data_IF_954623326021
#
_entry.id   IF_954623326021
#
_cell.length_a   1.000
_cell.length_b   1.000
_cell.length_c   1.000
_cell.angle_alpha   90.00
_cell.angle_beta   90.00
_cell.angle_gamma   90.00
#
_symmetry.space_group_name_H-M   'P 1'
#
loop_
_entity.id
_entity.type
_entity.pdbx_description
1 polymer ?
#
# COMPACT_ATOMS: atom_id res chain seq x y z
N UNK A 1 -74.72 15.16 29.16
CA UNK A 1 -75.96 14.91 28.59
C UNK A 1 -76.87 15.99 27.10
N UNK A 2 -76.88 15.87 26.38
CA UNK A 2 -77.17 16.47 25.02
C UNK A 2 -76.23 17.23 23.93
N UNK A 3 -75.85 17.24 23.08
CA UNK A 3 -76.58 16.84 21.94
C UNK A 3 -76.96 18.61 21.63
N UNK A 4 -76.55 18.76 19.95
CA UNK A 4 -76.46 18.57 18.94
C UNK A 4 -75.96 19.85 18.10
N UNK A 5 -75.27 19.92 17.52
CA UNK A 5 -74.96 20.32 16.09
C UNK A 5 -75.20 21.91 15.21
N UNK A 6 -74.37 22.45 14.65
CA UNK A 6 -74.77 23.28 13.55
C UNK A 6 -73.77 24.40 13.43
N UNK A 7 -73.03 24.09 12.54
CA UNK A 7 -72.05 25.06 11.46
C UNK A 7 -71.46 24.22 10.29
N UNK A 8 -72.37 24.50 8.94
CA UNK A 8 -71.61 25.09 7.81
C UNK A 8 -70.42 24.48 7.44
N UNK A 9 -70.34 23.51 6.21
CA UNK A 9 -68.78 23.67 5.28
C UNK A 9 -68.48 24.74 4.33
N UNK A 10 -67.02 25.29 4.79
CA UNK A 10 -66.92 26.03 3.38
C UNK A 10 -65.38 25.36 3.29
N UNK A 11 -65.72 25.12 1.40
CA UNK A 11 -64.79 24.72 0.67
C UNK A 11 -63.54 25.48 0.71
N UNK A 12 -62.87 25.18 0.67
CA UNK A 12 -61.56 24.99 -0.07
C UNK A 12 -59.91 24.16 0.03
N UNK A 13 -60.23 24.08 -1.37
CA UNK A 13 -58.82 24.03 -2.20
C UNK A 13 -57.75 22.76 -1.10
N UNK A 14 -57.47 21.90 -1.88
CA UNK A 14 -56.18 21.09 -2.60
C UNK A 14 -55.90 19.92 -2.24
N UNK A 15 -55.99 18.87 -3.03
CA UNK A 15 -55.46 17.80 -3.21
C UNK A 15 -54.45 17.04 -4.06
N UNK A 16 -53.63 17.62 -4.23
CA UNK A 16 -52.23 16.74 -4.88
C UNK A 16 -52.16 16.23 -6.23
N UNK A 17 -51.56 16.52 -7.07
CA UNK A 17 -51.03 15.93 -8.10
C UNK A 17 -49.98 14.27 -8.07
N UNK A 18 -50.66 13.52 -8.46
CA UNK A 18 -50.44 12.34 -8.42
C UNK A 18 -49.30 11.19 -8.01
N UNK A 19 -49.07 10.60 -6.86
CA UNK A 19 -48.02 10.04 -6.54
C UNK A 19 -47.11 9.50 -7.83
N UNK A 20 -45.34 10.06 -8.16
CA UNK A 20 -44.67 9.36 -8.24
C UNK A 20 -44.63 8.12 -8.43
N UNK A 21 -44.75 7.50 -9.96
CA UNK A 21 -44.57 6.85 -10.72
C UNK A 21 -42.74 5.76 -10.16
N UNK A 22 -42.78 4.91 -8.72
CA UNK A 22 -41.66 4.15 -8.71
C UNK A 22 -41.44 3.93 -9.69
N UNK A 23 -40.10 4.06 -10.35
CA UNK A 23 -40.07 2.93 -11.84
C UNK A 23 -40.17 1.19 -11.32
N UNK A 24 -40.61 0.56 -11.53
CA UNK A 24 -39.83 -0.79 -10.94
C UNK A 24 -39.51 -1.27 -12.34
N UNK A 25 -38.30 -1.39 -11.81
CA UNK A 25 -37.19 -2.36 -12.84
C UNK A 25 -37.49 -2.97 -13.53
N UNK A 26 -37.90 -4.12 -14.64
CA UNK A 26 -38.12 -4.79 -15.35
C UNK A 26 -37.20 -5.80 -15.15
N UNK A 27 -37.93 -6.90 -14.78
CA UNK A 27 -36.89 -8.64 -15.34
C UNK A 27 -35.60 -8.39 -16.31
N UNK A 28 -35.76 -7.77 -17.24
CA UNK A 28 -34.48 -7.49 -18.18
C UNK A 28 -33.53 -6.94 -17.71
N UNK A 29 -33.90 -5.54 -16.91
CA UNK A 29 -32.82 -5.06 -16.75
C UNK A 29 -32.50 -5.28 -15.49
N UNK A 30 -33.04 -5.84 -14.66
CA UNK A 30 -32.29 -6.94 -13.67
C UNK A 30 -31.29 -8.12 -13.90
N UNK A 31 -31.71 -8.60 -14.95
CA UNK A 31 -30.92 -9.45 -15.55
C UNK A 31 -29.47 -9.01 -15.78
N UNK A 32 -29.50 -7.73 -17.02
CA UNK A 32 -28.59 -6.79 -17.65
C UNK A 32 -27.40 -6.39 -16.35
N UNK A 33 -28.33 -5.98 -14.99
CA UNK A 33 -27.02 -5.59 -14.28
C UNK A 33 -26.77 -6.97 -13.47
N UNK A 34 -26.76 -8.26 -13.43
CA UNK A 34 -26.73 -8.93 -12.66
C UNK A 34 -25.58 -9.46 -14.03
N UNK A 35 -25.78 -9.72 -15.04
CA UNK A 35 -24.53 -9.89 -16.25
C UNK A 35 -23.48 -8.99 -16.36
N UNK A 36 -23.61 -7.79 -15.95
CA UNK A 36 -23.10 -6.66 -15.62
C UNK A 36 -21.88 -6.77 -14.12
N UNK A 37 -22.41 -7.72 -13.49
CA UNK A 37 -21.89 -7.67 -12.07
C UNK A 37 -20.75 -8.52 -12.33
N UNK A 38 -19.85 -7.98 -12.14
CA UNK A 38 -18.17 -8.37 -11.44
C UNK A 38 -18.11 -8.27 -10.17
N UNK A 39 -17.79 -9.69 -9.76
CA UNK A 39 -17.82 -9.67 -8.28
C UNK A 39 -16.12 -10.21 -8.02
N UNK A 40 -15.10 -10.13 -9.44
CA UNK A 40 -13.88 -10.15 -9.40
C UNK A 40 -13.49 -8.76 -9.23
N UNK A 41 -13.76 -7.80 -9.56
CA UNK A 41 -13.52 -7.17 -9.36
C UNK A 41 -13.86 -6.16 -7.83
N UNK A 42 -14.08 -6.38 -7.23
CA UNK A 42 -14.60 -6.50 -5.98
C UNK A 42 -13.70 -6.36 -5.17
N UNK A 43 -13.17 -7.55 -4.93
CA UNK A 43 -11.74 -7.83 -4.10
C UNK A 43 -10.66 -7.52 -4.91
N UNK A 44 -10.44 -6.92 -5.84
CA UNK A 44 -9.50 -6.76 -6.54
C UNK A 44 -8.46 -5.25 -6.07
N UNK A 45 -7.07 -5.76 -5.16
CA UNK A 45 -6.56 -4.48 -4.91
C UNK A 45 -5.71 -3.58 -5.60
N UNK A 46 -5.71 -2.85 -5.60
CA UNK A 46 -4.80 -1.51 -6.60
C UNK A 46 -3.70 -1.41 -5.68
N UNK A 47 -2.71 -2.19 -6.13
CA UNK A 47 -0.96 -2.08 -5.21
C UNK A 47 -0.15 -0.92 -6.30
N UNK A 48 0.39 -0.10 -5.45
CA UNK A 48 1.34 0.85 -5.77
C UNK A 48 2.69 -0.02 -6.74
N UNK A 49 2.67 1.11 -8.06
CA UNK A 49 3.93 0.13 -9.39
C UNK A 49 4.85 -0.24 -8.58
N UNK A 50 5.74 -0.29 -7.58
CA UNK A 50 6.66 -1.00 -7.14
C UNK A 50 6.05 -2.75 -6.61
N UNK A 51 4.86 -2.46 -5.95
CA UNK A 51 4.11 -4.16 -5.91
C UNK A 51 4.08 -4.68 -6.47
N UNK A 52 3.65 -4.25 -7.73
CA UNK A 52 3.23 -4.58 -9.21
C UNK A 52 4.52 -5.01 -9.80
N UNK A 53 5.74 -4.60 -9.43
CA UNK A 53 7.05 -4.94 -10.09
C UNK A 53 7.52 -6.46 -8.98
N UNK A 54 7.27 -6.61 -7.99
CA UNK A 54 7.34 -7.29 -6.85
C UNK A 54 6.48 -8.72 -7.53
N UNK A 55 5.30 -8.70 -8.00
CA UNK A 55 4.16 -9.49 -7.96
C UNK A 55 4.92 -10.27 -9.71
N UNK A 56 4.92 -9.02 -10.43
CA UNK A 56 5.07 -9.81 -11.80
C UNK A 56 6.50 -10.36 -11.65
N UNK A 57 7.90 -10.32 -10.87
CA UNK A 57 8.87 -10.62 -10.55
C UNK A 57 9.04 -12.00 -9.95
N UNK A 58 8.07 -12.14 -9.16
CA UNK A 58 7.61 -13.78 -8.60
C UNK A 58 6.70 -14.69 -9.59
N UNK A 59 5.68 -13.81 -10.28
CA UNK A 59 5.00 -14.85 -11.50
C UNK A 59 6.01 -14.75 -12.65
N UNK A 60 7.10 -14.33 -12.75
CA UNK A 60 8.22 -14.69 -13.85
C UNK A 60 8.87 -15.82 -13.35
N UNK A 61 9.49 -15.85 -11.65
CA UNK A 61 9.67 -16.90 -11.04
C UNK A 61 9.18 -18.24 -11.15
N UNK A 62 7.95 -18.47 -10.99
CA UNK A 62 6.74 -19.77 -11.58
C UNK A 62 7.16 -19.85 -12.95
N UNK A 63 6.62 -19.19 -13.62
CA UNK A 63 6.85 -19.51 -15.36
C UNK A 63 7.61 -20.59 -15.25
N UNK A 64 9.30 -19.79 -15.21
CA UNK A 64 10.49 -20.46 -15.12
C UNK A 64 10.72 -21.38 -14.30
N UNK A 65 10.06 -22.02 -13.26
CA UNK A 65 10.03 -22.95 -12.76
C UNK A 65 9.04 -24.09 -13.08
N UNK A 66 8.08 -23.87 -13.67
CA UNK A 66 7.18 -24.87 -14.27
C UNK A 66 7.45 -24.99 -15.94
N UNK A 67 8.22 -23.89 -16.88
CA UNK A 67 9.58 -24.48 -17.44
C UNK A 67 10.15 -25.68 -17.52
N UNK A 68 11.06 -25.45 -16.32
CA UNK A 68 12.04 -26.28 -16.11
C UNK A 68 11.32 -27.55 -15.84
N UNK A 69 10.68 -27.60 -15.21
CA UNK A 69 10.06 -29.20 -14.71
C UNK A 69 8.73 -29.54 -15.78
N UNK A 70 8.94 -28.90 -17.04
CA UNK A 70 8.15 -29.17 -17.84
C UNK A 70 6.01 -29.16 -17.70
N UNK A 71 5.72 -28.74 -16.20
CA UNK A 71 4.52 -28.29 -16.06
C UNK A 71 3.91 -26.82 -16.67
N UNK A 72 2.41 -27.38 -16.80
CA UNK A 72 1.68 -26.58 -17.10
C UNK A 72 1.31 -25.53 -16.51
N UNK A 73 1.65 -23.92 -16.19
CA UNK A 73 1.74 -23.22 -15.44
C UNK A 73 0.70 -22.56 -14.82
N UNK A 74 -0.49 -22.68 -15.46
CA UNK A 74 -2.12 -22.11 -15.17
C UNK A 74 -2.24 -23.75 -14.47
N UNK A 75 -2.58 -24.92 -15.34
CA UNK A 75 -3.13 -26.19 -14.16
C UNK A 75 -2.01 -26.28 -12.83
N UNK A 76 -0.80 -25.49 -12.80
CA UNK A 76 0.57 -25.92 -11.60
C UNK A 76 -0.38 -24.90 -10.82
N UNK A 77 -0.68 -23.86 -10.98
CA UNK A 77 -0.48 -23.05 -10.00
C UNK A 77 -2.34 -23.13 -9.50
N UNK A 78 -2.93 -23.68 -10.20
CA UNK A 78 -4.55 -24.00 -9.43
C UNK A 78 -4.61 -25.12 -8.50
N UNK A 79 -3.77 -25.75 -8.97
CA UNK A 79 -3.87 -27.31 -8.19
C UNK A 79 -2.34 -27.21 -7.21
N UNK A 80 -1.81 -26.22 -7.02
CA UNK A 80 -0.85 -26.04 -6.36
C UNK A 80 -0.82 -26.94 -4.81
N UNK A 81 0.33 -28.08 -4.52
CA UNK A 81 0.24 -28.55 -3.16
C UNK A 81 1.34 -28.15 -2.50
N UNK A 82 1.79 -28.75 -1.32
CA UNK A 82 2.56 -28.23 -0.36
C UNK A 82 4.08 -29.11 -0.89
N UNK A 83 4.31 -30.11 -1.46
CA UNK A 83 5.02 -30.20 -1.72
C UNK A 83 5.40 -29.57 -2.95
N UNK A 84 4.69 -29.44 -4.03
CA UNK A 84 4.92 -28.27 -5.43
C UNK A 84 5.97 -27.01 -4.72
N UNK A 85 4.82 -25.91 -4.05
CA UNK A 85 5.60 -25.19 -3.19
C UNK A 85 6.52 -24.96 -2.59
N UNK A 86 7.06 -26.21 -2.04
CA UNK A 86 8.35 -26.50 -1.33
C UNK A 86 9.50 -26.58 -2.47
N UNK A 87 9.30 -27.82 -3.01
CA UNK A 87 10.26 -27.75 -4.23
C UNK A 87 10.25 -26.40 -5.22
N UNK A 88 9.26 -25.19 -5.10
CA UNK A 88 9.41 -24.07 -6.00
C UNK A 88 10.38 -22.93 -5.14
N UNK A 89 10.33 -22.92 -4.14
CA UNK A 89 10.62 -22.21 -3.09
C UNK A 89 12.02 -22.73 -2.61
N UNK A 90 12.65 -24.31 -2.81
CA UNK A 90 14.10 -24.76 -2.73
C UNK A 90 14.42 -24.22 -4.18
N UNK A 91 13.74 -24.26 -5.10
CA UNK A 91 14.40 -23.85 -6.47
C UNK A 91 14.70 -22.46 -6.50
N UNK A 92 13.90 -21.63 -6.23
CA UNK A 92 13.88 -19.87 -5.39
C UNK A 92 15.07 -19.85 -5.47
N UNK A 93 15.38 -20.38 -3.97
CA UNK A 93 16.49 -19.96 -2.68
C UNK A 93 18.28 -20.78 -3.73
N UNK A 94 17.84 -21.76 -4.68
CA UNK A 94 19.50 -22.33 -5.59
C UNK A 94 19.33 -21.30 -6.57
N UNK A 95 18.13 -20.95 -7.36
CA UNK A 95 18.59 -20.22 -8.55
C UNK A 95 19.00 -18.68 -7.78
N UNK A 96 18.48 -17.78 -6.98
CA UNK A 96 18.98 -16.85 -6.30
C UNK A 96 19.80 -16.62 -5.25
N UNK A 97 20.47 -17.86 -4.86
CA UNK A 97 21.21 -18.01 -3.64
C UNK A 97 22.69 -16.72 -3.26
N UNK A 98 22.72 -15.62 -4.26
CA UNK A 98 23.68 -14.60 -4.11
C UNK A 98 22.82 -13.43 -3.87
N UNK A 99 21.46 -13.54 -4.03
CA UNK A 99 20.63 -12.41 -3.61
C UNK A 99 19.57 -12.26 -2.95
N UNK A 100 19.51 -13.69 -2.66
CA UNK A 100 18.15 -14.16 -1.69
C UNK A 100 18.61 -14.61 -0.35
N UNK A 101 19.37 -14.02 0.83
CA UNK A 101 19.81 -14.67 2.44
C UNK A 101 19.11 -14.16 3.26
N UNK A 102 18.29 -13.47 3.29
CA UNK A 102 17.55 -13.33 4.31
C UNK A 102 16.13 -14.24 4.48
N UNK A 103 15.67 -14.09 5.97
CA UNK A 103 14.30 -15.05 6.41
C UNK A 103 13.13 -14.29 5.60
N UNK A 104 13.43 -12.60 6.07
CA UNK A 104 12.43 -11.96 5.69
C UNK A 104 12.16 -11.81 4.44
N UNK A 105 12.69 -11.79 3.57
CA UNK A 105 12.92 -11.68 2.04
C UNK A 105 11.96 -13.37 1.51
N UNK A 106 12.58 -14.25 2.21
CA UNK A 106 11.73 -15.56 1.64
C UNK A 106 10.14 -15.75 2.31
N UNK A 107 9.90 -15.19 3.23
CA UNK A 107 8.37 -14.58 3.83
C UNK A 107 7.70 -13.29 2.91
N UNK A 108 8.50 -12.47 2.23
CA UNK A 108 8.19 -11.87 1.47
C UNK A 108 7.75 -11.95 -0.15
N UNK A 109 8.70 -13.43 -0.53
CA UNK A 109 8.30 -13.73 -1.56
C UNK A 109 7.00 -14.93 -1.55
N UNK A 110 7.01 -15.62 -0.36
CA UNK A 110 5.58 -16.08 0.22
C UNK A 110 4.42 -15.68 -0.19
N UNK A 111 4.21 -14.64 0.71
CA UNK A 111 3.26 -13.70 0.50
C UNK A 111 2.79 -13.59 -0.97
N UNK A 112 3.82 -12.95 -1.46
CA UNK A 112 3.50 -12.09 -2.98
C UNK A 112 2.86 -13.43 -3.83
N UNK A 113 3.74 -14.53 -3.55
CA UNK A 113 3.11 -15.70 -4.33
C UNK A 113 1.74 -16.27 -3.83
N UNK A 114 1.56 -16.10 -2.69
CA UNK A 114 -0.19 -16.44 -2.56
C UNK A 114 -1.38 -15.12 -2.90
N UNK A 115 -0.47 -13.83 -3.42
CA UNK A 115 -1.30 -12.77 -4.04
C UNK A 115 -1.41 -13.13 -5.56
N UNK A 116 -0.27 -13.71 -6.15
CA UNK A 116 -0.06 -14.19 -7.64
C UNK A 116 -1.16 -15.46 -7.72
N UNK A 117 -1.00 -16.23 -6.96
CA UNK A 117 -1.72 -16.84 -7.11
C UNK A 117 -3.46 -16.84 -6.95
N UNK A 118 -4.13 -15.90 -5.84
CA UNK A 118 -5.58 -15.47 -5.61
C UNK A 118 -5.67 -14.49 -6.99
N UNK A 119 -5.03 -13.31 -7.34
CA UNK A 119 -4.81 -13.30 -8.58
C UNK A 119 -5.25 -14.29 -9.59
N UNK A 120 -5.17 -15.41 -10.47
CA UNK A 120 -5.32 -15.62 -11.31
C UNK A 120 -6.35 -16.69 -10.67
N UNK A 121 -6.40 -17.12 -9.28
CA UNK A 121 -7.61 -18.10 -9.20
C UNK A 121 -9.25 -17.25 -8.76
N UNK A 122 -8.51 -16.73 -8.39
CA UNK A 122 -10.32 -16.06 -7.72
C UNK A 122 -10.19 -15.80 -6.14
N UNK A 123 -9.22 -17.15 -5.68
CA UNK A 123 -9.81 -17.79 -4.40
C UNK A 123 -8.39 -17.84 -3.12
N UNK A 124 -8.68 -17.67 -2.26
CA UNK A 124 -7.30 -18.02 -1.00
C UNK A 124 -6.66 -19.36 -1.37
N UNK A 125 -5.69 -19.68 -1.19
CA UNK A 125 -5.14 -20.68 -0.79
C UNK A 125 -5.75 -21.27 0.13
N UNK A 126 -5.89 -23.07 0.21
CA UNK A 126 -5.86 -23.73 1.84
C UNK A 126 -5.49 -23.40 2.95
N UNK A 127 -5.79 -22.96 3.61
CA UNK A 127 -5.51 -22.79 5.61
C UNK A 127 -4.66 -24.02 5.25
N UNK A 128 -4.63 -25.14 4.94
CA UNK A 128 -3.65 -26.16 5.77
C UNK A 128 -2.74 -26.07 4.96
N UNK A 129 -2.47 -25.99 3.64
CA UNK A 129 -1.62 -25.58 2.96
C UNK A 129 -0.78 -24.42 3.40
N UNK A 130 -1.27 -23.50 3.56
CA UNK A 130 -0.87 -22.30 4.27
C UNK A 130 -0.15 -22.65 5.93
N UNK A 131 -0.91 -23.39 6.45
CA UNK A 131 -0.11 -23.79 7.79
C UNK A 131 0.91 -24.49 7.44
N UNK A 132 0.87 -25.93 6.56
CA UNK A 132 2.28 -26.83 6.33
C UNK A 132 3.17 -25.62 5.58
N UNK A 133 2.57 -25.14 4.71
CA UNK A 133 4.23 -23.94 4.11
C UNK A 133 4.75 -23.04 5.53
N UNK A 134 4.27 -22.89 6.40
CA UNK A 134 5.41 -22.10 7.87
C UNK A 134 6.43 -22.77 7.94
N UNK A 135 5.61 -24.49 8.35
CA UNK A 135 6.86 -24.93 7.55
C UNK A 135 7.91 -25.92 7.13
N UNK A 136 7.39 -25.87 6.13
CA UNK A 136 8.57 -25.91 4.64
C UNK A 136 9.30 -24.50 4.78
N UNK A 137 9.26 -23.16 5.35
CA UNK A 137 9.43 -22.02 4.73
C UNK A 137 11.11 -21.91 6.41
N UNK A 138 10.48 -22.81 7.33
CA UNK A 138 11.37 -22.82 8.30
C UNK A 138 12.66 -23.73 8.47
N UNK A 139 12.09 -24.56 7.35
CA UNK A 139 13.15 -26.06 7.05
C UNK A 139 13.93 -25.33 5.98
N UNK A 140 13.29 -24.39 5.07
CA UNK A 140 14.76 -23.95 3.89
C UNK A 140 15.00 -23.18 4.62
N UNK A 141 14.77 -22.10 5.45
CA UNK A 141 15.78 -21.10 6.25
C UNK A 141 17.01 -22.22 7.18
N UNK A 142 16.87 -22.99 7.51
CA UNK A 142 17.46 -23.73 8.35
C UNK A 142 18.98 -24.31 6.78
N UNK A 143 18.18 -25.23 6.29
CA UNK A 143 18.82 -25.72 4.73
C UNK A 143 19.68 -24.67 3.94
N UNK A 144 19.58 -23.61 3.49
CA UNK A 144 19.84 -22.79 2.96
C UNK A 144 20.69 -21.64 4.12
N UNK A 145 21.00 -22.09 5.18
CA UNK A 145 21.50 -21.26 6.26
C UNK A 145 21.23 -19.57 6.64
N UNK A 146 19.80 -19.17 6.26
CA UNK A 146 19.30 -17.75 5.85
C UNK A 146 19.61 -16.71 6.91
N UNK A 147 19.26 -15.60 7.08
CA UNK A 147 19.70 -14.53 8.09
C UNK A 147 18.52 -14.58 8.48
N UNK A 148 18.37 -14.70 9.85
CA UNK A 148 17.14 -15.14 10.79
C UNK A 148 16.87 -13.32 11.27
N UNK A 149 18.26 -12.89 11.97
CA UNK A 149 18.62 -11.62 12.76
C UNK A 149 18.04 -10.31 11.99
N UNK A 150 16.69 -9.97 12.44
CA UNK A 150 16.61 -8.35 11.68
C UNK A 150 17.33 -7.45 12.04
N UNK A 151 17.31 -7.00 10.79
CA UNK A 151 18.77 -5.95 10.75
C UNK A 151 18.09 -4.61 11.70
N UNK A 152 19.31 -4.40 12.04
CA UNK A 152 18.76 -3.29 13.82
C UNK A 152 18.45 -2.10 12.55
N UNK A 153 17.24 -1.51 13.65
CA UNK A 153 16.80 0.25 13.57
C UNK A 153 17.32 0.86 13.55
N UNK A 154 19.05 1.27 13.15
CA UNK A 154 19.92 2.23 14.00
C UNK A 154 19.06 3.83 13.38
N UNK A 155 18.59 4.42 14.33
CA UNK A 155 17.90 5.90 14.45
C UNK A 155 19.05 6.89 14.18
N UNK A 156 19.03 7.50 13.42
CA UNK A 156 20.44 8.48 13.64
C UNK A 156 19.69 9.82 14.65
N UNK A 157 20.68 9.95 15.17
CA UNK A 157 20.34 11.03 16.41
C UNK A 157 20.76 12.61 16.00
N UNK A 158 20.33 13.35 17.10
CA UNK A 158 20.61 14.58 16.34
C UNK A 158 22.34 15.10 15.79
N UNK A 159 23.30 14.44 17.04
CA UNK A 159 24.33 14.70 17.09
C UNK A 159 25.25 13.69 15.58
N UNK A 160 24.30 13.00 15.04
CA UNK A 160 25.01 12.05 13.96
C UNK A 160 24.85 12.77 13.02
N UNK A 161 23.06 13.19 12.86
CA UNK A 161 22.58 14.18 11.67
C UNK A 161 23.48 15.80 11.44
N UNK A 162 24.29 16.11 12.41
CA UNK A 162 25.07 17.16 12.96
C UNK A 162 25.99 16.76 11.73
N UNK A 163 26.55 15.78 11.93
CA UNK A 163 28.06 15.29 11.82
C UNK A 163 28.05 15.01 10.09
N UNK A 164 26.75 14.45 10.09
CA UNK A 164 26.08 13.68 8.43
C UNK A 164 26.47 14.89 7.68
N UNK A 165 25.49 16.44 8.06
CA UNK A 165 25.73 17.65 7.62
C UNK A 165 26.59 18.38 7.57
N UNK A 166 27.68 18.28 8.43
CA UNK A 166 29.35 19.23 8.20
C UNK A 166 29.92 18.31 7.15
N UNK A 167 29.39 17.03 7.43
CA UNK A 167 30.57 16.18 6.58
C UNK A 167 30.18 16.47 5.45
N UNK A 168 28.71 16.56 5.19
CA UNK A 168 28.60 17.10 3.25
C UNK A 168 28.99 18.47 3.12
N UNK A 169 28.69 19.47 3.91
CA UNK A 169 29.43 20.55 3.44
C UNK A 169 31.00 21.09 3.16
N UNK A 170 32.04 20.41 3.94
CA UNK A 170 33.19 20.59 4.49
C UNK A 170 34.06 19.31 3.70
N UNK A 171 33.55 18.19 3.28
CA UNK A 171 33.89 17.29 2.79
C UNK A 171 34.23 17.69 1.18
N UNK A 172 35.42 17.46 0.23
CA UNK A 172 36.09 17.33 -0.98
C UNK A 172 35.52 16.52 -1.60
N UNK A 173 35.80 15.06 -0.61
CA UNK A 173 35.62 13.95 -1.24
C UNK A 173 33.90 13.51 -1.86
N UNK A 174 33.46 13.92 -1.33
CA UNK A 174 31.53 13.98 -2.05
C UNK A 174 31.64 14.99 -2.95
N UNK A 175 31.80 14.40 -4.32
CA UNK A 175 31.49 15.16 -5.40
C UNK A 175 30.02 14.86 -6.03
N UNK A 176 29.41 16.03 -6.27
CA UNK A 176 28.07 16.65 -6.72
C UNK A 176 28.17 16.85 -8.59
N UNK A 177 27.06 16.14 -9.23
CA UNK A 177 27.44 16.55 -10.85
C UNK A 177 27.02 18.42 -10.84
N UNK A 178 26.31 18.88 -9.60
CA UNK A 178 26.04 20.04 -9.47
C UNK A 178 26.00 20.09 -7.95
N UNK A 179 26.59 21.51 -7.58
CA UNK A 179 26.60 21.69 -6.32
C UNK A 179 25.47 22.05 -5.27
N UNK A 180 24.02 22.32 -6.55
CA UNK A 180 22.74 22.66 -5.94
C UNK A 180 22.20 21.30 -5.45
N UNK A 181 23.07 19.68 -5.88
CA UNK A 181 22.03 18.81 -5.33
C UNK A 181 22.66 18.53 -3.69
N UNK A 182 24.12 19.01 -2.73
CA UNK A 182 24.59 19.21 -1.67
C UNK A 182 23.79 20.14 -0.94
N UNK A 183 22.91 21.55 -0.92
CA UNK A 183 22.42 21.78 -0.45
C UNK A 183 20.77 21.51 -0.79
N UNK A 184 20.39 20.74 -1.90
CA UNK A 184 18.78 20.41 -1.46
C UNK A 184 19.06 18.79 -0.72
N UNK A 185 20.00 17.61 -0.99
CA UNK A 185 20.28 17.00 0.06
C UNK A 185 20.23 17.31 1.63
N UNK A 186 21.27 18.55 1.65
CA UNK A 186 20.87 19.19 3.34
C UNK A 186 19.61 19.25 3.97
N UNK A 187 19.16 20.38 2.75
CA UNK A 187 17.57 20.38 2.97
C UNK A 187 16.68 19.33 3.90
N UNK A 188 16.83 18.26 2.72
CA UNK A 188 15.67 16.87 2.78
C UNK A 188 16.52 16.18 4.08
N UNK A 189 17.64 16.34 4.59
CA UNK A 189 18.35 15.21 5.53
C UNK A 189 17.01 15.84 6.75
N UNK A 190 17.56 17.39 7.12
CA UNK A 190 17.17 18.59 8.04
C UNK A 190 15.85 18.19 8.15
N UNK A 191 14.95 18.25 7.12
CA UNK A 191 13.23 17.76 7.13
C UNK A 191 13.05 16.76 7.63
N UNK A 192 13.59 15.64 7.07
CA UNK A 192 13.24 14.29 7.32
C UNK A 192 13.99 13.62 8.88
N UNK A 193 14.62 14.77 9.46
CA UNK A 193 14.89 14.87 10.83
C UNK A 193 14.03 15.64 11.68
N UNK A 194 13.62 16.79 11.25
CA UNK A 194 12.77 17.40 12.54
C UNK A 194 11.14 16.32 12.40
N UNK A 195 10.86 16.45 10.70
CA UNK A 195 9.12 16.31 10.99
C UNK A 195 8.74 14.07 10.70
N UNK A 196 10.02 13.53 10.70
CA UNK A 196 9.82 11.91 10.28
C UNK A 196 9.34 11.68 9.21
N UNK A 197 9.36 12.46 8.48
CA UNK A 197 8.71 12.15 7.30
C UNK A 197 9.48 10.93 6.61
N UNK A 198 8.98 9.98 5.76
CA UNK A 198 9.25 9.36 4.54
C UNK A 198 10.20 10.10 3.18
N UNK A 199 11.09 9.54 2.70
CA UNK A 199 12.11 10.18 1.46
C UNK A 199 10.65 10.40 0.64
N UNK A 200 10.34 9.55 0.44
CA UNK A 200 9.36 10.35 -0.46
C UNK A 200 7.90 11.09 -0.71
N UNK A 201 7.68 11.38 0.83
CA UNK A 201 6.75 12.26 0.98
C UNK A 201 7.71 13.93 0.50
N UNK A 202 9.16 13.28 1.19
CA UNK A 202 9.76 14.76 1.29
C UNK A 202 10.28 15.14 -0.35
N UNK A 203 10.56 14.11 -1.29
CA UNK A 203 10.82 13.82 -2.51
C UNK A 203 9.45 15.09 -3.45
N UNK A 204 8.25 14.46 -3.28
CA UNK A 204 7.10 14.95 -3.51
C UNK A 204 6.71 16.05 -3.16
N UNK A 205 7.06 17.22 -2.40
CA UNK A 205 6.90 18.38 -1.86
C UNK A 205 7.11 19.34 -2.69
N UNK A 206 5.99 20.41 -3.14
CA UNK A 206 5.94 21.41 -3.60
C UNK A 206 6.04 22.43 -3.52
N UNK A 207 6.31 23.98 -3.87
CA UNK A 207 6.12 24.94 -3.50
C UNK A 207 4.93 25.35 -2.46
N UNK A 208 3.73 25.28 -3.17
CA UNK A 208 2.16 25.09 -2.59
C UNK A 208 1.87 24.45 -1.28
N UNK A 209 3.09 23.30 -1.21
CA UNK A 209 2.63 22.47 -0.07
C UNK A 209 3.58 23.49 1.56
N UNK A 210 4.05 24.28 1.24
CA UNK A 210 4.49 25.50 1.75
C UNK A 210 4.17 26.49 2.46
N UNK A 211 3.97 26.50 3.53
CA UNK A 211 2.78 27.55 3.88
C UNK A 211 3.84 28.68 4.89
N UNK A 212 4.19 29.90 4.75
CA UNK A 212 5.00 30.64 5.94
C UNK A 212 4.03 31.46 6.30
N UNK A 213 4.19 31.78 7.93
CA UNK A 213 3.16 32.98 8.21
C UNK A 213 4.39 33.29 9.32
N UNK A 214 3.93 35.30 9.40
CA UNK A 214 4.83 35.79 10.77
C UNK A 214 3.77 35.78 11.76
N UNK A 215 4.62 34.93 12.86
CA UNK A 215 3.52 35.21 14.14
C UNK A 215 4.45 36.29 15.07
N UNK A 216 3.76 37.24 15.28
CA UNK A 216 4.38 38.25 16.57
C UNK A 216 4.60 37.92 17.40
N UNK A 217 6.27 37.45 18.07
CA UNK A 217 6.41 37.28 19.42
C UNK A 217 5.37 37.49 20.34
N UNK A 218 5.04 35.70 20.88
CA UNK A 218 4.15 36.36 22.30
C UNK A 218 4.87 36.92 23.24
N UNK A 219 6.38 36.36 23.58
CA UNK A 219 6.65 36.69 24.56
C UNK A 219 6.86 38.84 24.59
N UNK A 220 6.77 39.41 23.26
CA UNK A 220 6.83 40.58 23.41
C UNK A 220 7.89 40.74 22.59
N UNK A 221 8.64 40.32 21.95
CA UNK A 221 10.17 40.37 21.22
C UNK A 221 9.61 41.73 20.00
N UNK A 222 10.47 42.26 19.35
CA UNK A 222 10.61 43.39 18.51
C UNK A 222 10.53 42.66 17.02
N UNK A 223 10.80 41.28 17.21
CA UNK A 223 11.39 40.22 15.62
C UNK A 223 9.60 39.36 16.03
N UNK A 224 9.61 39.40 14.64
CA UNK A 224 8.43 38.42 14.70
C UNK A 224 8.81 37.13 14.14
N UNK A 225 8.24 35.86 14.62
CA UNK A 225 8.40 34.48 14.40
C UNK A 225 8.38 34.26 13.28
N UNK A 226 9.25 33.31 12.24
CA UNK A 226 8.67 32.92 11.21
C UNK A 226 7.78 31.23 11.27
N UNK A 227 7.02 30.97 11.16
CA UNK A 227 6.27 29.56 11.24
C UNK A 227 6.36 29.51 9.85
N UNK A 228 6.94 28.64 9.66
CA UNK A 228 6.82 27.31 8.00
C UNK A 228 6.19 25.82 8.68
N UNK A 229 5.18 25.78 7.84
CA UNK A 229 4.52 24.26 7.94
C UNK A 229 4.17 24.05 6.62
N UNK A 230 4.62 22.96 6.79
CA UNK A 230 4.69 21.69 5.65
C UNK A 230 3.77 21.03 5.59
N UNK A 231 2.88 20.63 4.37
CA UNK A 231 1.52 20.13 3.85
C UNK A 231 2.07 18.62 2.75
N UNK A 232 1.88 17.81 3.60
CA UNK A 232 2.59 16.71 2.69
C UNK A 232 0.85 15.57 2.43
N UNK A 233 1.52 16.11 0.81
CA UNK A 233 -0.24 15.26 0.21
C UNK A 233 0.16 14.01 -0.21
N UNK A 234 1.65 13.67 -0.11
CA UNK A 234 1.96 11.89 -0.61
C UNK A 234 2.68 11.47 0.39
N UNK A 235 2.20 11.56 1.48
CA UNK A 235 1.62 10.64 2.97
C UNK A 235 1.31 9.65 2.28
N UNK A 236 1.40 8.20 3.04
CA UNK A 236 0.62 7.06 2.51
C UNK A 236 -0.73 6.80 2.12
N UNK A 237 -1.25 7.42 1.10
CA UNK A 237 -2.35 7.45 0.57
C UNK A 237 -3.21 6.19 0.70
N UNK A 238 -4.18 5.88 1.66
CA UNK A 238 -4.91 4.63 1.92
C UNK A 238 -5.79 4.02 0.89
N UNK A 239 -4.46 3.17 -0.57
CA UNK A 239 -5.77 3.56 -1.62
C UNK A 239 -7.26 2.36 -1.76
N UNK A 240 -7.76 2.25 -0.56
CA UNK A 240 -8.94 1.47 -0.54
C UNK A 240 -9.90 1.60 0.88
N UNK A 241 -10.66 1.19 1.29
CA UNK A 241 -11.40 1.59 2.76
C UNK A 241 -10.94 0.61 3.59
N UNK A 242 -10.23 1.14 4.99
CA UNK A 242 -9.88 -0.36 5.88
C UNK A 242 -10.98 -0.56 6.48
N UNK A 243 -11.25 -1.98 6.30
CA UNK A 243 -11.43 -2.78 6.66
C UNK A 243 -11.84 -2.84 8.38
N UNK A 244 -13.09 -2.13 9.15
CA UNK A 244 -13.27 -2.47 10.24
C UNK A 244 -13.95 -3.39 11.31
#
# INVERSE_FOLDING_TARGET
>A
MSQRHGTASLSANTTCPRTSTASSLSAEELSRIEAAFDETALTQRVYSSSSETLLKQVEQLWLRYCTIRGLDHEVAIAEVDTRLLHNFFFWVLSYRKTTLRAKGTLETYWKVFCLVRERKIGYKLDKLVIRQMQGVLQRLVKDFSLQTKKREKVAMHVEDLFEVLKTLWTSTDMTFDHERHRTQLSLIMLLAGITGSRPGALLALRYRDVQVTLIRDPAGGQQPLVLIELTYEYTKGYLGAKDR
#
